data_IF_552193416268
#
_entry.id   IF_552193416268
#
_cell.length_a   1.000
_cell.length_b   1.000
_cell.length_c   1.000
_cell.angle_alpha   90.00
_cell.angle_beta   90.00
_cell.angle_gamma   90.00
#
_symmetry.space_group_name_H-M   'P 1'
#
loop_
_entity.id
_entity.type
_entity.pdbx_description
1 polymer ?
#
# COMPACT_ATOMS: atom_id res chain seq x y z
N UNK A 1 -3.07 -13.72 -20.52
CA UNK A 1 -3.06 -13.77 -19.16
C UNK A 1 -2.08 -13.00 -18.65
N UNK A 2 -2.82 -11.62 -18.27
CA UNK A 2 -1.73 -10.88 -17.57
C UNK A 2 -2.44 -11.27 -16.14
N UNK A 3 -1.19 -11.85 -15.52
CA UNK A 3 -1.12 -11.99 -14.04
C UNK A 3 -0.69 -11.08 -12.90
N UNK A 4 -1.77 -9.55 -13.11
CA UNK A 4 -1.72 -9.03 -11.86
C UNK A 4 -1.43 -9.12 -10.65
N UNK A 5 -0.32 -10.08 -10.29
CA UNK A 5 0.69 -11.17 -8.95
C UNK A 5 1.41 -9.45 -8.78
N UNK A 6 0.94 -9.00 -7.81
CA UNK A 6 2.48 -8.25 -6.81
C UNK A 6 3.72 -9.36 -6.82
N UNK A 7 4.74 -8.92 -6.54
CA UNK A 7 6.15 -9.87 -6.49
C UNK A 7 5.66 -10.28 -5.33
N UNK A 8 6.01 -11.57 -4.75
CA UNK A 8 5.53 -12.26 -3.27
C UNK A 8 6.37 -11.23 -2.14
N UNK A 9 7.72 -10.54 -2.05
CA UNK A 9 7.60 -9.46 -1.22
C UNK A 9 7.20 -7.98 -1.24
N UNK A 10 6.18 -7.86 -1.67
CA UNK A 10 5.58 -6.93 -1.77
C UNK A 10 4.36 -7.31 -1.39
N UNK A 11 3.91 -8.42 -1.91
CA UNK A 11 2.33 -9.26 -1.43
C UNK A 11 2.60 -9.27 0.02
N UNK A 12 3.62 -10.00 0.82
CA UNK A 12 3.94 -9.57 2.44
C UNK A 12 3.69 -8.64 2.95
N UNK A 13 4.50 -7.72 2.47
CA UNK A 13 4.61 -6.38 2.93
C UNK A 13 2.94 -5.55 3.22
N UNK A 14 2.18 -5.90 2.05
CA UNK A 14 0.77 -5.53 1.41
C UNK A 14 0.17 -6.45 2.84
N UNK A 15 0.36 -7.27 2.96
CA UNK A 15 -0.92 -8.71 4.11
C UNK A 15 -0.04 -7.90 5.38
N UNK A 16 1.50 -7.64 5.77
CA UNK A 16 1.07 -6.90 7.28
C UNK A 16 0.79 -5.60 7.77
N UNK A 17 0.66 -4.91 6.49
CA UNK A 17 0.31 -3.31 7.03
C UNK A 17 -1.36 -4.10 6.65
N UNK A 18 -2.17 -4.41 5.82
CA UNK A 18 -3.38 -4.71 5.94
C UNK A 18 -3.76 -5.33 7.34
N UNK A 19 -3.04 -6.31 7.86
CA UNK A 19 -3.42 -6.71 8.80
C UNK A 19 -4.08 -5.77 9.89
N UNK A 20 -2.57 -4.69 10.06
CA UNK A 20 -2.73 -3.50 11.24
C UNK A 20 -3.50 -2.38 10.85
N UNK A 21 -3.60 -2.15 9.41
CA UNK A 21 -4.62 -0.70 8.89
C UNK A 21 -5.90 -1.17 8.65
N UNK A 22 -6.18 -2.52 8.17
CA UNK A 22 -6.91 -3.13 6.96
C UNK A 22 -7.66 -1.76 5.69
N UNK A 23 -8.51 -1.17 6.41
CA UNK A 23 -9.29 -0.10 5.86
C UNK A 23 -8.94 1.18 6.30
N UNK A 24 -7.91 1.41 7.59
CA UNK A 24 -7.44 2.74 8.09
C UNK A 24 -6.85 3.26 7.13
N UNK A 25 -6.66 5.02 7.43
CA UNK A 25 -5.63 5.71 6.79
C UNK A 25 -4.51 5.50 7.49
N UNK A 26 -3.77 5.80 7.13
CA UNK A 26 -2.18 5.61 7.96
C UNK A 26 -1.43 7.02 7.05
N UNK A 27 -0.24 7.02 8.46
CA UNK A 27 0.65 8.19 7.53
C UNK A 27 2.18 6.97 7.41
N UNK A 28 3.24 7.42 6.91
CA UNK A 28 4.53 7.20 6.09
C UNK A 28 4.89 6.63 7.34
N UNK A 29 5.07 7.59 8.50
CA UNK A 29 5.86 6.96 9.86
C UNK A 29 5.38 5.74 10.44
N UNK A 30 3.46 5.84 10.73
CA UNK A 30 3.15 4.61 10.98
C UNK A 30 3.53 3.41 10.19
N UNK A 31 3.71 3.55 8.63
CA UNK A 31 4.03 1.75 7.88
C UNK A 31 5.46 1.62 8.32
N UNK A 32 6.35 2.71 8.24
CA UNK A 32 7.66 2.62 9.28
C UNK A 32 7.51 2.09 10.69
N UNK A 33 6.75 2.39 11.55
CA UNK A 33 6.77 1.59 12.53
C UNK A 33 6.26 0.05 12.51
N UNK A 34 5.52 -0.20 11.80
CA UNK A 34 4.94 -1.61 11.58
C UNK A 34 6.06 -2.43 10.89
N UNK A 35 6.87 -1.70 9.75
CA UNK A 35 7.26 -2.42 8.91
C UNK A 35 8.88 -2.76 9.29
N UNK A 36 9.35 -1.53 9.97
CA UNK A 36 11.05 -1.88 10.50
C UNK A 36 10.72 -2.70 11.71
N UNK A 37 9.51 -3.02 12.52
CA UNK A 37 9.81 -3.82 13.21
C UNK A 37 10.13 -5.86 13.00
N UNK A 38 10.81 -5.88 11.96
CA UNK A 38 11.47 -7.17 11.44
C UNK A 38 10.87 -7.72 10.42
N UNK A 39 9.96 -6.78 9.49
CA UNK A 39 9.60 -7.50 8.24
C UNK A 39 9.98 -6.42 6.94
N UNK A 40 11.26 -5.62 7.18
CA UNK A 40 11.84 -4.73 6.11
C UNK A 40 13.17 -5.63 5.94
N UNK A 41 13.45 -6.05 5.18
CA UNK A 41 15.00 -6.84 4.96
C UNK A 41 15.29 -5.30 4.25
N UNK A 42 16.99 -5.11 4.76
CA UNK A 42 17.68 -3.72 4.35
C UNK A 42 17.64 -3.30 3.09
N UNK A 43 17.36 -4.20 2.59
CA UNK A 43 17.54 -3.79 0.83
C UNK A 43 16.49 -2.74 0.66
N UNK A 44 15.07 -2.84 0.47
CA UNK A 44 13.84 -1.98 0.07
C UNK A 44 13.35 -0.71 1.66
N UNK A 45 13.77 0.48 1.37
CA UNK A 45 12.85 1.37 1.98
C UNK A 45 11.52 1.47 2.50
N UNK A 46 11.04 1.78 3.19
CA UNK A 46 8.94 1.50 3.21
C UNK A 46 8.89 2.81 2.17
N UNK A 47 9.27 3.94 2.06
CA UNK A 47 9.14 4.89 0.72
C UNK A 47 9.05 4.04 -0.75
N UNK A 48 9.76 2.85 -0.73
CA UNK A 48 9.79 2.26 -1.97
C UNK A 48 8.49 1.01 -1.89
N UNK A 49 8.20 0.44 -1.22
CA UNK A 49 6.77 -0.30 -0.85
C UNK A 49 5.97 0.52 -0.99
N UNK A 50 5.42 1.19 -0.20
CA UNK A 50 4.40 2.34 -0.92
C UNK A 50 4.02 3.05 -2.14
N UNK A 51 5.17 3.14 -2.99
CA UNK A 51 5.51 3.79 -4.52
C UNK A 51 5.28 2.35 -5.20
N UNK A 52 5.64 1.24 -5.03
CA UNK A 52 4.86 0.17 -5.60
C UNK A 52 3.88 -0.41 -5.45
N UNK A 53 3.30 -0.41 -3.91
CA UNK A 53 1.80 -0.22 -4.20
C UNK A 53 0.90 0.69 -4.43
N UNK A 54 1.21 1.37 -4.88
CA UNK A 54 0.65 3.15 -5.01
C UNK A 54 0.50 2.73 -6.59
N UNK A 55 1.45 2.65 -7.33
CA UNK A 55 1.71 2.07 -8.89
C UNK A 55 0.47 0.39 -9.47
N UNK A 56 0.78 -0.46 -8.75
CA UNK A 56 -0.23 -1.27 -8.76
C UNK A 56 -1.55 -0.83 -8.45
N UNK A 57 -1.82 0.20 -7.67
CA UNK A 57 -2.91 0.23 -7.31
C UNK A 57 -3.88 -0.11 -6.27
N UNK A 58 -2.87 -0.65 -5.36
CA UNK A 58 -3.26 -1.45 -4.26
C UNK A 58 -3.59 -0.06 -2.98
N UNK A 59 -3.12 0.41 -3.28
CA UNK A 59 -3.27 2.18 -1.91
C UNK A 59 -3.33 3.53 -3.26
N UNK A 60 -4.37 4.02 -1.91
CA UNK A 60 -4.41 5.63 -2.67
C UNK A 60 -3.81 6.32 -1.57
N UNK A 61 -3.22 7.14 -2.60
CA UNK A 61 -2.69 8.83 -1.43
C UNK A 61 -3.45 9.75 -1.69
N UNK A 62 -3.95 10.49 -0.91
CA UNK A 62 -4.10 11.79 -0.68
C UNK A 62 -3.46 12.98 0.13
N UNK A 63 -3.39 14.11 -0.19
CA UNK A 63 -2.55 14.88 0.85
C UNK A 63 -3.20 15.22 1.63
N UNK A 64 -2.45 15.11 3.11
CA UNK A 64 -2.73 15.84 3.99
C UNK A 64 -3.55 17.19 3.98
N UNK A 65 -4.88 17.31 4.71
CA UNK A 65 -5.79 18.25 4.72
C UNK A 65 -5.25 19.96 5.12
N UNK A 66 -4.26 18.96 6.45
CA UNK A 66 -4.18 20.21 7.68
C UNK A 66 -1.96 20.40 6.72
N UNK A 67 -1.70 19.72 6.40
CA UNK A 67 -0.15 20.02 5.74
C UNK A 67 0.15 19.08 4.44
N UNK A 68 0.17 19.77 4.00
CA UNK A 68 -0.08 19.79 2.22
C UNK A 68 1.53 19.02 1.92
N UNK A 69 2.54 18.73 3.06
CA UNK A 69 3.43 18.30 2.85
C UNK A 69 3.64 16.56 3.70
N UNK A 70 2.40 16.54 4.05
CA UNK A 70 2.47 15.17 4.23
C UNK A 70 1.25 14.25 3.24
N UNK A 71 1.53 13.10 3.29
CA UNK A 71 0.64 12.45 2.67
C UNK A 71 0.17 11.35 3.31
N UNK A 72 -1.78 10.72 3.26
CA UNK A 72 -2.37 10.29 4.19
C UNK A 72 -2.44 8.94 2.97
N UNK A 73 -2.17 7.84 3.91
CA UNK A 73 -2.18 6.47 2.41
C UNK A 73 -3.51 6.04 3.35
N UNK A 74 -4.07 5.38 2.26
CA UNK A 74 -5.62 4.29 2.66
C UNK A 74 -4.72 2.82 1.60
N UNK A 75 -5.02 1.58 2.17
CA UNK A 75 -5.11 0.68 1.55
C UNK A 75 -6.30 -0.02 1.18
N UNK A 76 -6.62 -0.56 -0.16
CA UNK A 76 -7.57 -0.99 -1.11
C UNK A 76 -7.83 -2.91 -0.55
N UNK A 77 -8.81 -2.88 -0.36
CA UNK A 77 -9.23 -4.85 -0.18
C UNK A 77 -9.12 -5.47 -1.34
N UNK A 78 -8.76 -6.52 -1.62
CA UNK A 78 -8.34 -7.54 -2.28
C UNK A 78 -10.07 -7.08 -3.32
N UNK A 79 -10.75 -7.06 -2.85
CA UNK A 79 -12.45 -6.76 -3.69
C UNK A 79 -12.16 -5.80 -4.04
N UNK A 80 -11.76 -4.59 -3.64
CA UNK A 80 -11.33 -3.20 -4.03
C UNK A 80 -10.71 -2.88 -5.18
N UNK A 81 -9.44 -3.65 -5.42
CA UNK A 81 -8.47 -4.25 -6.11
C UNK A 81 -9.68 -5.00 -7.59
N UNK A 82 -10.25 -5.83 -7.28
CA UNK A 82 -10.52 -6.65 -8.67
C UNK A 82 -11.76 -5.71 -8.92
N UNK A 83 -12.34 -4.97 -8.16
CA UNK A 83 -13.79 -4.44 -8.60
C UNK A 83 -12.72 -3.08 -9.55
N UNK A 84 -12.06 -2.18 -9.02
CA UNK A 84 -11.20 -1.67 -9.66
C UNK A 84 -10.62 -1.63 -11.44
N UNK A 85 -10.31 -3.12 -11.35
CA UNK A 85 -10.03 -3.91 -12.24
C UNK A 85 -10.99 -4.18 -13.37
N UNK A 86 -12.09 -4.62 -13.19
CA UNK A 86 -13.30 -4.87 -14.27
C UNK A 86 -13.80 -3.48 -14.21
N UNK A 87 -14.10 -2.25 -13.74
CA UNK A 87 -14.51 -1.39 -13.81
C UNK A 87 -13.55 -0.38 -15.05
N UNK A 88 -12.51 -1.15 -15.38
CA UNK A 88 -11.59 -0.07 -16.34
C UNK A 88 -11.70 -0.53 -17.74
N UNK A 89 -12.79 -1.51 -18.12
CA UNK A 89 -13.16 -2.21 -19.62
C UNK A 89 -14.36 -1.77 -20.18
N UNK A 90 -14.20 -0.49 -19.60
CA UNK A 90 -15.72 0.88 -20.43
C UNK A 90 -15.28 1.34 -21.46
#
# INVERSE_FOLDING_TARGET
MTQSKLPNWLENKYAVLWDKFKGATFRMGDAEKILQRGYVDKVQGVAVVLSELRKAGWIVVVPDPKDARKSIYHLKSKDDIIKSIFSAET
#
